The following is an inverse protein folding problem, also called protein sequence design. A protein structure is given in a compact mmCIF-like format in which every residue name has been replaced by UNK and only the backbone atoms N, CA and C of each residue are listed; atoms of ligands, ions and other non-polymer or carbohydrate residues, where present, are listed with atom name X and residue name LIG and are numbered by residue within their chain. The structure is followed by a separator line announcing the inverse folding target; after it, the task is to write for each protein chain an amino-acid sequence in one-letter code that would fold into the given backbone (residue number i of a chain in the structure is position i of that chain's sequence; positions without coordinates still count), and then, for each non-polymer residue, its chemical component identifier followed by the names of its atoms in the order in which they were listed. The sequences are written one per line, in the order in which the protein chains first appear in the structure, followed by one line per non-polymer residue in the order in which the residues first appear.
data_IF_879861989538
#
_entry.id   IF_879861989538
#
_cell.length_a   1.000
_cell.length_b   1.000
_cell.length_c   1.000
_cell.angle_alpha   90.00
_cell.angle_beta   90.00
_cell.angle_gamma   90.00
#
_symmetry.space_group_name_H-M   'P 1'
#
loop_
_entity.id
_entity.type
_entity.pdbx_description
1 polymer ?
#
# COMPACT_ATOMS: atom_id res chain seq x y z
N UNK A 1 19.75 10.69 0.16
CA UNK A 1 20.29 11.83 -0.16
C UNK A 1 21.68 12.26 0.43
N UNK A 2 21.73 12.42 -0.01
CA UNK A 2 23.89 12.69 -0.12
C UNK A 2 24.75 11.26 -0.67
N UNK A 3 25.65 12.51 -2.38
CA UNK A 3 26.65 11.69 -2.66
C UNK A 3 27.69 11.52 -1.34
N UNK A 4 28.93 10.99 -1.37
CA UNK A 4 30.24 11.10 -0.28
C UNK A 4 30.18 11.95 0.12
N UNK A 5 29.68 13.50 -0.41
CA UNK A 5 29.96 14.71 -0.54
C UNK A 5 29.22 15.30 0.57
N UNK A 6 28.11 14.48 1.30
CA UNK A 6 26.91 15.37 1.57
C UNK A 6 25.97 15.95 1.19
N UNK A 7 24.69 16.69 1.43
CA UNK A 7 23.90 17.15 1.33
C UNK A 7 23.15 16.54 0.14
N UNK A 8 22.66 17.77 -1.16
CA UNK A 8 21.77 16.82 -1.90
C UNK A 8 22.49 17.25 -3.45
N UNK A 9 24.23 17.14 -2.60
CA UNK A 9 24.89 17.18 -3.84
C UNK A 9 25.75 15.64 -4.55
N UNK A 10 25.73 15.74 -5.39
CA UNK A 10 26.30 14.04 -5.78
C UNK A 10 27.91 14.73 -6.40
N UNK A 11 29.05 13.49 -6.13
CA UNK A 11 30.34 13.48 -6.98
C UNK A 11 30.59 14.34 -7.94
N UNK A 12 29.48 14.62 -8.74
CA UNK A 12 29.48 15.44 -9.94
C UNK A 12 29.67 16.94 -9.82
N UNK A 13 29.03 17.31 -8.48
CA UNK A 13 28.97 19.13 -8.32
C UNK A 13 27.36 18.77 -8.81
N UNK A 14 26.42 18.56 -9.04
CA UNK A 14 25.00 18.56 -9.21
C UNK A 14 24.22 18.55 -8.25
N UNK A 15 23.27 19.54 -8.48
CA UNK A 15 22.12 20.04 -7.41
C UNK A 15 20.72 20.20 -7.79
N UNK A 16 19.97 20.00 -7.05
CA UNK A 16 19.50 19.13 -6.19
C UNK A 16 19.62 17.80 -6.72
N UNK A 17 20.46 16.57 -5.95
CA UNK A 17 20.75 15.45 -6.52
C UNK A 17 19.65 14.73 -5.50
N UNK A 18 19.03 13.96 -5.90
CA UNK A 18 17.31 13.38 -5.21
C UNK A 18 17.03 11.88 -5.65
N UNK A 19 16.45 11.02 -4.49
CA UNK A 19 15.90 10.26 -5.96
C UNK A 19 14.36 10.62 -5.95
N UNK A 20 14.69 10.60 -7.47
CA UNK A 20 12.88 10.76 -8.32
C UNK A 20 12.10 10.00 -7.35
N UNK A 21 11.92 9.23 -6.97
CA UNK A 21 10.59 7.91 -6.57
C UNK A 21 10.54 8.53 -5.04
N UNK A 22 11.74 9.00 -3.97
CA UNK A 22 11.17 9.91 -2.69
C UNK A 22 10.01 11.37 -3.50
N UNK A 23 10.75 12.03 -4.25
CA UNK A 23 9.58 12.70 -4.67
C UNK A 23 8.49 12.58 -5.33
N UNK A 24 8.09 11.52 -5.79
CA UNK A 24 6.79 10.87 -6.54
C UNK A 24 6.56 10.86 -4.75
N UNK A 25 6.90 10.16 -4.32
CA UNK A 25 6.03 9.47 -3.01
C UNK A 25 5.41 11.12 -2.07
N UNK A 26 6.36 11.64 -2.25
CA UNK A 26 6.28 13.21 -1.33
C UNK A 26 4.92 13.29 -1.99
N UNK A 27 4.97 13.73 -3.03
CA UNK A 27 3.67 14.58 -4.16
C UNK A 27 2.63 13.62 -4.21
N UNK A 28 2.66 12.06 -4.41
CA UNK A 28 1.28 11.14 -4.12
C UNK A 28 0.57 11.58 -2.70
N UNK A 29 1.41 11.66 -1.76
CA UNK A 29 1.34 11.55 -0.51
C UNK A 29 0.32 13.11 -0.26
N UNK A 30 0.74 14.29 -0.86
CA UNK A 30 0.18 15.12 -0.78
C UNK A 30 -1.05 16.03 -1.56
N UNK A 31 -1.73 14.68 -2.24
CA UNK A 31 -2.96 15.11 -3.34
C UNK A 31 -4.21 14.62 -2.56
N UNK A 32 -5.26 15.20 -2.13
CA UNK A 32 -6.12 15.01 -1.91
C UNK A 32 -6.97 13.73 -1.95
N UNK A 33 -7.72 13.54 -0.84
CA UNK A 33 -8.64 12.03 -0.65
C UNK A 33 -9.03 11.80 -1.77
N UNK A 34 -9.55 10.51 -2.57
CA UNK A 34 -10.66 10.06 -3.45
C UNK A 34 -11.64 9.85 -2.43
N UNK A 35 -12.60 10.81 -2.75
CA UNK A 35 -14.20 10.94 -2.58
C UNK A 35 -14.87 9.48 -2.52
N UNK A 36 -16.03 9.49 -1.62
CA UNK A 36 -16.79 8.20 -1.70
C UNK A 36 -17.56 7.82 -3.07
N UNK A 37 -17.69 9.02 -3.75
CA UNK A 37 -18.44 9.10 -5.05
C UNK A 37 -17.57 8.50 -6.18
N UNK A 38 -16.43 8.97 -5.95
CA UNK A 38 -15.78 8.45 -6.64
C UNK A 38 -16.23 6.98 -6.99
N UNK A 39 -15.71 6.09 -5.77
CA UNK A 39 -15.95 4.38 -6.34
C UNK A 39 -17.72 4.15 -6.75
N UNK A 40 -18.30 4.64 -6.44
CA UNK A 40 -20.07 4.76 -6.95
C UNK A 40 -20.05 4.79 -8.66
N UNK A 41 -18.89 6.42 -8.79
CA UNK A 41 -19.55 6.32 -10.69
C UNK A 41 -17.80 5.38 -11.41
N UNK A 42 -16.96 4.89 -10.86
CA UNK A 42 -16.34 3.68 -11.59
C UNK A 42 -16.49 2.75 -11.30
N UNK A 43 -16.46 2.03 -11.99
CA UNK A 43 -16.75 0.42 -11.76
C UNK A 43 -15.40 0.17 -11.95
N UNK A 44 -15.18 -1.35 -11.24
CA UNK A 44 -13.61 -2.04 -11.16
C UNK A 44 -12.88 -2.75 -12.56
N UNK A 45 -14.03 -2.57 -13.57
CA UNK A 45 -13.92 -3.02 -14.95
C UNK A 45 -13.05 -1.69 -15.79
N UNK A 46 -13.64 -0.35 -15.47
CA UNK A 46 -12.87 0.96 -15.32
C UNK A 46 -11.53 1.30 -15.12
N UNK A 47 -11.74 0.94 -13.81
CA UNK A 47 -10.52 1.16 -12.87
C UNK A 47 -9.60 0.11 -13.52
N UNK A 48 -9.66 -1.37 -13.84
CA UNK A 48 -8.89 -2.01 -14.33
C UNK A 48 -8.15 -1.65 -15.97
N UNK A 49 -8.46 -0.93 -16.61
CA UNK A 49 -7.89 -0.51 -17.99
C UNK A 49 -6.74 0.88 -17.46
N UNK A 50 -6.69 1.36 -16.32
CA UNK A 50 -5.93 2.53 -16.03
C UNK A 50 -4.84 1.87 -16.23
N UNK A 51 -3.39 2.92 -16.29
CA UNK A 51 -1.92 2.66 -16.09
C UNK A 51 -1.73 3.13 -14.34
N UNK A 52 -0.51 2.56 -13.73
CA UNK A 52 -0.67 2.72 -12.62
C UNK A 52 -0.15 4.49 -12.17
N UNK A 53 0.11 5.17 -13.12
CA UNK A 53 0.18 6.67 -13.20
C UNK A 53 -1.15 7.28 -13.31
N UNK A 54 -2.43 6.70 -14.00
CA UNK A 54 -3.33 7.26 -14.40
C UNK A 54 -4.19 6.74 -12.38
N UNK A 55 -4.22 5.58 -12.04
CA UNK A 55 -4.45 5.39 -10.60
C UNK A 55 -3.84 5.99 -9.82
N UNK A 56 -2.76 6.41 -9.51
CA UNK A 56 -1.95 7.29 -8.94
C UNK A 56 -2.68 8.68 -9.05
N UNK A 57 -3.04 9.42 -10.35
CA UNK A 57 -3.61 10.95 -9.92
C UNK A 57 -5.05 10.76 -9.63
N UNK A 58 -5.60 9.57 -9.88
CA UNK A 58 -7.03 9.41 -9.19
C UNK A 58 -7.10 10.01 -7.55
N UNK A 59 -5.66 10.47 -6.96
CA UNK A 59 -6.04 11.07 -5.53
C UNK A 59 -5.29 9.80 -4.73
N UNK A 60 -5.63 10.09 -3.04
CA UNK A 60 -5.38 9.65 -1.96
C UNK A 60 -6.25 8.56 -1.59
N UNK A 61 -5.79 7.05 -1.32
CA UNK A 61 -7.08 6.48 -1.06
C UNK A 61 -6.94 6.54 0.88
N UNK A 62 -7.97 7.01 1.29
CA UNK A 62 -7.86 7.44 2.54
C UNK A 62 -9.31 6.70 3.35
N UNK A 63 -10.29 6.02 2.40
CA UNK A 63 -11.17 5.28 3.48
C UNK A 63 -10.66 3.75 3.00
N UNK A 64 -11.14 2.70 3.61
CA UNK A 64 -11.50 1.47 3.55
C UNK A 64 -12.46 1.33 2.54
N UNK A 65 -12.31 0.74 1.63
CA UNK A 65 -13.29 0.20 0.42
C UNK A 65 -13.46 -1.20 0.41
N UNK A 66 -14.09 -1.88 -0.13
CA UNK A 66 -14.83 -3.11 0.07
C UNK A 66 -15.55 -3.43 -1.04
N UNK A 67 -15.13 -4.25 -2.37
CA UNK A 67 -16.20 -5.50 -3.53
C UNK A 67 -16.23 -6.66 -3.05
N UNK A 68 -17.24 -7.18 -3.05
CA UNK A 68 -17.94 -8.70 -2.41
C UNK A 68 -17.83 -9.47 -3.90
N UNK A 69 -17.97 -10.72 -4.00
CA UNK A 69 -17.93 -11.33 -5.12
C UNK A 69 -19.78 -10.60 -6.00
N UNK A 70 -18.52 -10.53 -6.98
CA UNK A 70 -19.40 -9.89 -8.32
C UNK A 70 -19.97 -8.72 -8.33
N UNK A 71 -19.92 -7.93 -7.19
CA UNK A 71 -19.50 -6.59 -7.16
C UNK A 71 -19.17 -5.90 -8.19
N UNK A 72 -19.66 -4.87 -9.27
CA UNK A 72 -18.64 -3.94 -9.94
C UNK A 72 -18.31 -2.80 -9.93
N UNK A 73 -18.58 -2.34 -8.71
CA UNK A 73 -18.10 -0.85 -7.87
C UNK A 73 -17.49 -1.43 -6.60
N UNK A 74 -16.28 -0.63 -5.93
CA UNK A 74 -16.43 -0.79 -4.70
C UNK A 74 -17.00 0.04 -3.51
N UNK A 75 -17.36 -0.27 -2.68
CA UNK A 75 -17.99 0.61 -1.30
C UNK A 75 -17.06 1.06 -0.53
N UNK A 76 -17.31 2.41 -0.39
CA UNK A 76 -16.62 2.96 1.20
C UNK A 76 -17.28 1.92 2.51
N UNK A 77 -16.76 1.37 3.36
CA UNK A 77 -16.84 1.02 4.20
C UNK A 77 -16.09 1.91 5.66
N UNK A 78 -16.48 1.50 6.94
CA UNK A 78 -15.56 1.93 8.07
C UNK A 78 -14.53 0.83 8.65
N UNK A 79 -14.07 1.75 9.21
CA UNK A 79 -12.20 1.23 9.57
C UNK A 79 -12.88 0.00 10.73
N UNK A 80 -13.85 0.12 11.45
CA UNK A 80 -13.76 -0.71 12.20
C UNK A 80 -15.03 -2.37 11.58
N UNK A 81 -15.81 -1.73 10.55
CA UNK A 81 -16.40 -2.84 9.32
C UNK A 81 -14.97 -3.58 8.91
N UNK A 82 -14.22 -2.98 8.43
CA UNK A 82 -12.95 -3.57 7.66
C UNK A 82 -11.88 -3.96 8.13
N UNK A 83 -11.50 -3.58 9.38
CA UNK A 83 -11.21 -4.80 10.56
C UNK A 83 -11.45 -5.91 10.70
N UNK A 84 -12.78 -6.11 11.21
CA UNK A 84 -13.66 -7.15 11.53
C UNK A 84 -13.65 -8.16 10.35
N UNK A 85 -13.71 -7.91 9.13
CA UNK A 85 -13.94 -8.46 7.95
C UNK A 85 -12.27 -9.09 7.99
N UNK A 86 -11.43 -8.13 7.79
CA UNK A 86 -10.33 -8.65 8.38
C UNK A 86 -10.02 -9.91 8.91
N UNK A 87 -10.18 -9.55 10.32
CA UNK A 87 -9.73 -10.61 11.24
C UNK A 87 -10.60 -11.36 11.00
N UNK A 88 -12.21 -11.49 10.84
CA UNK A 88 -12.58 -13.08 10.96
C UNK A 88 -11.92 -13.67 9.70
N UNK A 89 -11.23 -13.45 8.34
CA UNK A 89 -11.48 -13.93 7.57
C UNK A 89 -10.09 -14.43 7.50
N UNK A 90 -9.07 -13.73 8.81
CA UNK A 90 -7.82 -14.66 8.54
C UNK A 90 -7.89 -15.44 9.89
N UNK A 91 -8.48 -15.52 10.60
CA UNK A 91 -9.12 -16.62 12.05
C UNK A 91 -9.83 -17.50 11.39
N UNK A 92 -10.46 -17.17 9.92
CA UNK A 92 -11.09 -18.39 9.27
C UNK A 92 -10.49 -19.24 8.56
N UNK A 93 -9.06 -18.74 8.10
CA UNK A 93 -8.16 -19.19 6.99
C UNK A 93 -6.90 -19.81 8.00
N UNK A 94 -6.86 -19.65 9.05
CA UNK A 94 -5.96 -19.78 10.05
C UNK A 94 -4.35 -20.26 9.37
N UNK A 95 -3.11 -20.11 9.83
CA UNK A 95 -2.00 -19.98 10.18
C UNK A 95 -1.69 -20.64 8.61
N UNK A 96 -1.59 -21.97 8.22
CA UNK A 96 -1.39 -22.27 7.47
C UNK A 96 -1.72 -22.35 6.06
N UNK A 97 -2.77 -21.25 6.06
CA UNK A 97 -3.19 -20.79 4.44
C UNK A 97 -3.41 -19.34 4.14
N UNK A 98 -2.32 -18.41 5.30
CA UNK A 98 -2.58 -17.52 5.14
C UNK A 98 -1.12 -17.04 4.94
N UNK A 99 -0.79 -15.75 3.97
CA UNK A 99 1.11 -15.28 4.44
C UNK A 99 0.80 -13.74 4.08
N UNK A 100 1.68 -13.31 4.27
CA UNK A 100 1.71 -11.60 4.57
C UNK A 100 3.27 -11.23 3.27
N UNK A 101 2.53 -10.82 2.70
CA UNK A 101 3.95 -9.54 1.60
C UNK A 101 4.00 -8.31 1.95
N UNK A 102 5.41 -7.87 2.03
CA UNK A 102 5.65 -6.66 2.38
C UNK A 102 6.59 -6.19 1.70
N UNK A 103 6.65 -4.94 1.33
CA UNK A 103 7.75 -4.17 0.80
C UNK A 103 8.98 -3.92 1.38
N UNK A 104 10.68 -3.72 1.08
CA UNK A 104 11.40 -2.97 1.68
C UNK A 104 11.22 -1.79 1.95
N UNK A 105 10.58 -0.74 1.68
CA UNK A 105 9.98 -0.12 2.29
C UNK A 105 8.93 0.80 3.24
N UNK A 106 8.83 -0.68 3.87
CA UNK A 106 8.10 -0.54 5.11
C UNK A 106 8.42 -0.37 6.20
N UNK A 107 8.42 0.28 7.15
CA UNK A 107 9.37 0.38 8.54
C UNK A 107 9.17 -0.55 9.44
N UNK A 108 10.69 -0.36 9.33
CA UNK A 108 11.27 -1.77 10.76
C UNK A 108 10.54 -2.55 11.49
N UNK A 109 9.71 -1.67 12.04
CA UNK A 109 8.83 -1.63 13.28
C UNK A 109 7.18 -2.60 12.70
N UNK A 110 7.14 -1.91 11.23
CA UNK A 110 5.86 -2.84 10.87
C UNK A 110 5.94 -4.11 10.44
N UNK A 111 7.31 -4.19 10.13
CA UNK A 111 8.16 -5.66 9.47
C UNK A 111 7.99 -6.03 10.50
N UNK A 112 8.82 -5.91 11.95
CA UNK A 112 8.34 -6.68 13.31
C UNK A 112 7.24 -7.30 13.63
N UNK A 113 5.92 -6.20 13.49
CA UNK A 113 4.72 -6.76 13.90
C UNK A 113 4.46 -7.50 13.20
N UNK A 114 4.40 -7.67 11.68
CA UNK A 114 3.88 -9.03 11.20
C UNK A 114 4.24 -10.37 11.17
N UNK A 115 5.77 -10.17 11.74
CA UNK A 115 6.56 -11.18 12.14
C UNK A 115 6.28 -12.21 13.88
N UNK A 116 5.94 -11.23 14.83
CA UNK A 116 5.69 -11.08 16.16
C UNK A 116 4.66 -11.77 16.25
N UNK A 117 3.21 -11.78 15.25
CA UNK A 117 2.53 -12.42 15.63
C UNK A 117 2.01 -14.10 15.84
N UNK A 118 1.90 -13.97 17.44
CA UNK A 118 2.03 -15.13 18.20
C UNK A 118 1.07 -16.04 17.90
N UNK A 119 1.84 -17.06 16.07
CA UNK A 119 0.82 -18.23 15.88
C UNK A 119 2.20 -19.18 15.55
N UNK A 120 1.83 -20.73 15.50
CA UNK A 120 2.00 -21.45 15.63
C UNK A 120 3.15 -21.55 14.37
N UNK A 121 4.44 -20.97 14.32
CA UNK A 121 5.50 -21.51 13.20
C UNK A 121 4.75 -22.11 11.92
N UNK A 122 4.34 -20.19 11.43
CA UNK A 122 3.94 -20.05 9.89
C UNK A 122 5.53 -20.82 9.17
N UNK A 123 5.52 -21.87 8.23
CA UNK A 123 6.19 -21.86 6.99
C UNK A 123 6.93 -20.72 6.38
N UNK A 124 8.25 -20.87 7.39
CA UNK A 124 9.47 -19.59 7.03
C UNK A 124 9.70 -19.43 5.32
N UNK A 125 8.29 -18.84 4.63
CA UNK A 125 8.10 -18.60 3.40
C UNK A 125 7.84 -16.81 3.39
N UNK A 126 8.97 -16.12 4.19
CA UNK A 126 9.33 -14.52 3.66
C UNK A 126 10.17 -14.58 2.73
N UNK A 127 9.10 -14.13 1.67
CA UNK A 127 10.57 -13.26 0.38
C UNK A 127 9.72 -11.91 0.34
N UNK A 128 10.94 -11.42 0.73
CA UNK A 128 11.43 -10.26 1.01
C UNK A 128 12.08 -9.55 -0.04
N UNK A 129 11.78 -8.78 -1.21
CA UNK A 129 12.10 -8.20 -2.59
C UNK A 129 12.58 -7.16 -2.11
N UNK A 130 14.09 -6.66 -1.98
CA UNK A 130 14.35 -5.05 -2.05
C UNK A 130 14.20 -4.44 -3.45
#
# INVERSE_FOLDING_TARGET
MGGQLGGMVNEGDHFPEVCKKSLQAIASDMQDGITADFFSRFSIAQLRTLSSRELERCGRLVNPVYAGHGDSHYRVIAWDEALDRLARSLKAAGPARSFFYASGRSSNEAGSAMRTSNVPRWPRRFTTIF
#
